data_IF_468067581018
#
_entry.id   IF_468067581018
#
_cell.length_a   1.000
_cell.length_b   1.000
_cell.length_c   1.000
_cell.angle_alpha   90.00
_cell.angle_beta   90.00
_cell.angle_gamma   90.00
#
_symmetry.space_group_name_H-M   'P 1'
#
loop_
_entity.id
_entity.type
_entity.pdbx_description
1 polymer ?
#
# COMPACT_ATOMS: atom_id res chain seq x y z
N UNK A 1 -6.91 3.03 -13.44
CA UNK A 1 -6.10 4.01 -13.09
C UNK A 1 -5.16 3.63 -12.71
N UNK A 2 -4.00 4.01 -13.16
CA UNK A 2 -2.74 3.71 -12.54
C UNK A 2 -2.03 4.26 -11.11
N UNK A 3 -1.68 3.67 -10.12
CA UNK A 3 -1.30 4.31 -8.91
C UNK A 3 -0.02 4.04 -8.43
N UNK A 4 1.08 4.92 -8.54
CA UNK A 4 1.98 4.76 -7.62
C UNK A 4 2.27 4.30 -6.32
N UNK A 5 2.96 3.89 -5.55
CA UNK A 5 2.70 3.73 -4.02
C UNK A 5 4.26 3.60 -3.97
N UNK A 6 4.94 4.91 -3.17
CA UNK A 6 6.50 4.37 -2.77
C UNK A 6 6.25 4.11 -1.10
N UNK A 7 7.04 3.14 -0.87
CA UNK A 7 7.44 2.85 0.16
C UNK A 7 8.67 3.32 1.02
N UNK A 8 8.96 3.98 2.07
CA UNK A 8 10.12 4.39 2.39
C UNK A 8 10.31 4.07 4.17
N UNK A 9 10.90 3.38 4.12
CA UNK A 9 11.30 3.54 5.84
C UNK A 9 11.94 4.22 6.43
N UNK A 10 12.05 4.44 7.80
CA UNK A 10 12.76 5.58 8.61
C UNK A 10 14.41 4.73 8.97
N UNK A 11 14.65 3.76 7.95
CA UNK A 11 16.13 3.27 7.83
C UNK A 11 16.88 3.77 6.12
N UNK A 12 17.93 3.94 6.50
CA UNK A 12 18.67 4.34 5.44
C UNK A 12 19.02 2.90 4.42
N UNK A 13 18.34 3.08 2.96
CA UNK A 13 19.09 1.63 2.25
C UNK A 13 17.51 1.25 2.34
N UNK A 14 16.38 1.49 2.79
CA UNK A 14 15.80 0.05 2.64
C UNK A 14 14.05 1.79 2.39
N UNK A 15 14.24 1.80 0.71
CA UNK A 15 13.02 2.41 -0.15
C UNK A 15 12.65 1.23 -1.34
N UNK A 16 11.58 1.27 -1.49
CA UNK A 16 11.13 0.28 -2.71
C UNK A 16 9.95 0.85 -2.99
N UNK A 17 9.79 1.26 -4.49
CA UNK A 17 8.76 1.70 -5.28
C UNK A 17 8.10 0.34 -5.97
N UNK A 18 6.52 0.70 -5.99
CA UNK A 18 5.54 -0.15 -6.42
C UNK A 18 4.76 0.71 -7.38
N UNK A 19 4.54 0.35 -8.85
CA UNK A 19 3.32 0.32 -9.57
C UNK A 19 2.55 -0.74 -9.49
N UNK A 20 1.12 -0.37 -9.55
CA UNK A 20 -0.47 -1.13 -9.61
C UNK A 20 -1.26 -0.76 -10.21
N UNK A 21 -2.14 -1.02 -10.78
CA UNK A 21 -3.18 -0.60 -11.89
C UNK A 21 -4.11 -1.20 -11.05
N UNK A 22 -5.51 -0.15 -10.86
CA UNK A 22 -6.56 0.26 -10.41
C UNK A 22 -7.91 -0.18 -11.46
N UNK A 23 -9.06 -0.91 -11.50
CA UNK A 23 -9.54 -0.68 -12.93
C UNK A 23 -10.61 0.25 -12.27
N UNK A 24 -10.51 1.10 -13.19
CA UNK A 24 -11.58 2.70 -13.63
C UNK A 24 -13.01 2.18 -12.65
N UNK A 25 -13.63 0.91 -13.01
CA UNK A 25 -14.91 0.23 -12.74
C UNK A 25 -15.10 -0.37 -11.31
N UNK A 26 -14.23 -0.46 -11.16
CA UNK A 26 -13.79 -0.42 -9.47
C UNK A 26 -14.13 0.90 -8.41
N UNK A 27 -14.11 2.22 -9.11
CA UNK A 27 -13.99 3.05 -9.13
C UNK A 27 -15.31 4.19 -9.10
N UNK A 28 -16.38 3.45 -10.30
CA UNK A 28 -17.33 4.31 -10.52
C UNK A 28 -18.95 4.25 -9.64
N UNK A 29 -18.23 3.71 -8.58
CA UNK A 29 -19.48 3.88 -7.35
C UNK A 29 -19.26 4.78 -6.65
N UNK A 30 -17.86 4.75 -6.40
CA UNK A 30 -17.30 5.74 -5.32
C UNK A 30 -17.25 7.09 -5.72
N UNK A 31 -17.64 8.41 -4.37
CA UNK A 31 -17.21 9.62 -4.58
C UNK A 31 -16.18 10.03 -4.46
N UNK A 32 -15.51 11.21 -4.81
CA UNK A 32 -14.46 11.68 -5.26
C UNK A 32 -14.27 11.62 -3.77
N UNK A 33 -15.03 12.30 -2.69
CA UNK A 33 -14.50 12.30 -1.16
C UNK A 33 -13.74 10.79 -0.85
N UNK A 34 -14.89 9.63 -0.78
CA UNK A 34 -14.59 8.18 -1.14
C UNK A 34 -13.12 7.49 -1.51
N UNK A 35 -13.25 8.16 -2.57
CA UNK A 35 -12.16 7.99 -3.54
C UNK A 35 -10.62 7.87 -2.57
N UNK A 36 -10.25 8.59 -2.10
CA UNK A 36 -9.06 9.16 -1.41
C UNK A 36 -9.09 7.78 -0.56
N UNK A 37 -10.20 8.02 0.44
CA UNK A 37 -9.96 6.96 1.60
C UNK A 37 -9.80 5.14 0.70
N UNK A 38 -11.05 5.02 -0.52
CA UNK A 38 -10.68 3.79 -0.79
C UNK A 38 -9.51 3.52 -1.68
N UNK A 39 -8.78 4.33 -1.97
CA UNK A 39 -7.53 4.34 -2.77
C UNK A 39 -6.22 3.98 -1.67
N UNK A 40 -5.97 4.63 -0.54
CA UNK A 40 -5.68 4.81 0.62
C UNK A 40 -5.44 3.38 1.47
N UNK A 41 -6.84 2.65 1.35
CA UNK A 41 -7.06 1.55 1.83
C UNK A 41 -6.30 0.15 1.13
N UNK A 42 -6.69 0.47 -0.29
CA UNK A 42 -5.85 -0.98 -1.15
C UNK A 42 -4.44 -0.48 -1.25
N UNK A 43 -3.88 0.72 -1.58
CA UNK A 43 -2.06 0.68 -1.29
C UNK A 43 -1.94 0.01 -0.06
N UNK A 44 -2.32 0.55 1.11
CA UNK A 44 -1.73 -0.13 2.62
C UNK A 44 -1.77 -1.79 1.98
N UNK A 45 -3.32 -2.16 2.05
CA UNK A 45 -3.45 -3.37 1.90
C UNK A 45 -2.57 -4.36 0.80
N UNK A 46 -2.27 -3.93 -0.38
CA UNK A 46 -1.17 -4.57 -1.56
C UNK A 46 0.27 -4.41 -0.76
N UNK A 47 0.51 -3.25 -0.42
CA UNK A 47 2.16 -3.17 0.68
C UNK A 47 2.08 -3.93 1.92
N UNK A 48 1.08 -4.14 2.64
CA UNK A 48 1.08 -5.08 3.50
C UNK A 48 1.43 -6.57 3.08
N UNK A 49 0.63 -6.65 1.82
CA UNK A 49 0.95 -8.47 1.60
C UNK A 49 2.03 -8.46 0.50
N UNK A 50 2.38 -7.41 -0.27
CA UNK A 50 3.58 -7.94 -0.94
C UNK A 50 5.05 -7.19 -0.88
N UNK A 51 4.77 -5.92 0.25
CA UNK A 51 6.42 -5.38 0.56
C UNK A 51 7.23 -5.97 1.95
N UNK A 52 6.28 -6.20 2.76
CA UNK A 52 6.89 -6.47 3.93
C UNK A 52 7.01 -8.10 4.43
N UNK A 53 7.80 -8.47 4.37
CA UNK A 53 8.29 -9.91 4.83
C UNK A 53 7.74 -9.75 6.44
N UNK A 54 7.13 -10.02 7.25
CA UNK A 54 7.47 -9.91 8.54
C UNK A 54 8.09 -10.76 9.03
N UNK A 55 9.09 -10.53 9.82
CA UNK A 55 9.58 -11.36 10.64
C UNK A 55 9.36 -10.77 12.20
N UNK A 56 8.74 -11.69 12.87
CA UNK A 56 8.57 -11.25 14.26
C UNK A 56 9.13 -12.61 15.11
N UNK A 57 9.79 -12.53 16.39
CA UNK A 57 10.10 -13.41 17.45
C UNK A 57 9.90 -13.33 18.60
N UNK A 58 9.82 -13.80 19.15
CA UNK A 58 9.98 -14.09 20.90
C UNK A 58 10.52 -13.24 21.48
N UNK A 59 10.96 -12.53 22.89
CA UNK A 59 11.85 -12.32 23.31
C UNK A 59 11.93 -12.37 24.49
N UNK A 60 12.32 -13.12 25.29
CA UNK A 60 12.77 -13.73 26.44
C UNK A 60 13.20 -13.22 27.54
N UNK A 61 12.83 -12.40 28.73
CA UNK A 61 13.69 -11.88 29.24
C UNK A 61 14.76 -12.63 30.06
#
# INVERSE_FOLDING_TARGET
MKINVHVKTNKIGSDCELEFEIDDDDLKDISDEEREDYIDRIAWDYVFENFIDWNWYEVED
#
